data_IF_433499128153
#
_entry.id   IF_433499128153
#
_cell.length_a   1.000
_cell.length_b   1.000
_cell.length_c   1.000
_cell.angle_alpha   90.00
_cell.angle_beta   90.00
_cell.angle_gamma   90.00
#
_symmetry.space_group_name_H-M   'P 1'
#
loop_
_entity.id
_entity.type
_entity.pdbx_description
1 polymer ?
#
# COMPACT_ATOMS: atom_id res chain seq x y z
N UNK A 1 5.79 -2.94 -13.90
CA UNK A 1 6.81 -3.12 -13.46
C UNK A 1 6.90 -3.63 -12.14
N UNK A 2 6.58 -4.74 -11.79
CA UNK A 2 6.58 -5.44 -10.66
C UNK A 2 7.20 -4.39 -9.34
N UNK A 3 6.90 -3.54 -8.62
CA UNK A 3 7.32 -3.58 -7.13
C UNK A 3 7.10 -4.38 -6.28
N UNK A 4 7.77 -5.07 -6.32
CA UNK A 4 7.73 -6.29 -4.98
C UNK A 4 8.28 -4.80 -4.14
N UNK A 5 7.29 -5.09 -3.13
CA UNK A 5 7.96 -4.57 -1.76
C UNK A 5 9.32 -4.37 -1.53
N UNK A 6 9.90 -3.19 -1.16
CA UNK A 6 11.04 -2.46 -1.47
C UNK A 6 11.48 -3.41 0.22
N UNK A 7 10.37 -3.49 1.18
CA UNK A 7 10.43 -3.78 2.63
C UNK A 7 10.38 -5.41 2.59
N UNK A 8 10.44 -6.24 1.56
CA UNK A 8 10.60 -7.92 1.46
C UNK A 8 11.99 -8.25 1.15
N UNK A 9 12.62 -7.36 0.04
CA UNK A 9 14.53 -7.43 0.19
C UNK A 9 15.39 -6.73 1.29
N UNK A 10 14.69 -5.55 2.07
CA UNK A 10 15.02 -4.82 3.08
C UNK A 10 14.90 -5.68 4.52
N UNK A 11 14.05 -6.74 4.50
CA UNK A 11 14.02 -7.48 5.38
C UNK A 11 14.58 -8.60 5.06
N UNK A 12 14.70 -9.70 4.48
CA UNK A 12 15.62 -10.45 4.37
C UNK A 12 17.06 -10.22 4.36
N UNK A 13 17.24 -8.45 4.19
CA UNK A 13 18.71 -8.38 3.86
C UNK A 13 19.05 -7.89 5.62
N UNK A 14 18.04 -7.81 6.01
CA UNK A 14 18.30 -7.07 8.10
C UNK A 14 18.38 -8.49 8.47
N UNK A 15 17.74 -9.63 8.10
CA UNK A 15 17.92 -10.71 8.48
C UNK A 15 18.55 -12.00 8.51
N UNK A 16 19.58 -12.14 6.87
CA UNK A 16 20.80 -11.69 6.54
C UNK A 16 21.58 -11.61 7.51
N UNK A 17 22.07 -10.51 7.78
CA UNK A 17 23.21 -9.44 8.49
C UNK A 17 22.79 -10.04 10.12
N UNK A 18 21.97 -10.01 10.14
CA UNK A 18 21.77 -10.86 11.55
C UNK A 18 22.60 -11.82 12.00
N UNK A 19 21.88 -12.71 10.92
CA UNK A 19 21.90 -14.53 10.92
C UNK A 19 24.01 -14.30 11.03
N UNK A 20 24.44 -14.01 9.92
CA UNK A 20 26.14 -13.54 9.60
C UNK A 20 26.52 -13.09 10.61
N UNK A 21 25.93 -12.12 11.58
CA UNK A 21 26.68 -11.35 12.87
C UNK A 21 26.70 -12.61 13.83
N UNK A 22 25.70 -13.44 13.95
CA UNK A 22 25.40 -14.31 15.20
C UNK A 22 26.64 -15.55 14.61
N UNK A 23 26.27 -15.90 13.15
CA UNK A 23 27.49 -16.81 12.65
C UNK A 23 29.18 -16.71 13.16
N UNK A 24 29.20 -15.13 12.74
CA UNK A 24 30.62 -15.05 12.92
C UNK A 24 31.13 -14.84 14.21
N UNK A 25 30.09 -14.35 15.16
CA UNK A 25 30.65 -14.57 16.68
C UNK A 25 30.19 -15.90 17.20
N UNK A 26 29.27 -16.86 17.17
CA UNK A 26 29.42 -18.12 17.39
C UNK A 26 30.75 -19.13 17.32
N UNK A 27 31.30 -18.77 16.58
CA UNK A 27 32.08 -19.29 15.65
C UNK A 27 33.93 -18.82 17.05
N UNK A 28 33.55 -18.22 18.30
CA UNK A 28 34.29 -17.98 19.08
C UNK A 28 34.09 -18.16 20.84
N UNK A 29 34.43 -19.53 20.68
CA UNK A 29 34.40 -20.03 22.13
C UNK A 29 32.89 -19.94 22.88
N UNK A 30 32.51 -20.56 24.31
CA UNK A 30 31.81 -21.37 25.45
C UNK A 30 31.00 -20.31 26.05
N UNK A 31 31.46 -18.78 25.76
CA UNK A 31 30.38 -17.92 25.69
C UNK A 31 29.49 -17.26 25.41
N UNK A 32 29.09 -18.51 24.07
CA UNK A 32 28.37 -17.81 22.73
C UNK A 32 26.94 -17.97 23.41
N UNK A 33 26.84 -18.51 24.23
CA UNK A 33 25.26 -19.00 24.77
C UNK A 33 24.52 -17.34 25.38
N UNK A 34 25.34 -16.91 25.98
CA UNK A 34 25.01 -15.30 26.25
C UNK A 34 24.90 -14.36 25.40
N UNK A 35 25.68 -14.33 24.03
CA UNK A 35 25.35 -13.41 23.38
C UNK A 35 24.51 -13.48 22.13
N UNK A 36 24.31 -15.06 21.97
CA UNK A 36 22.78 -15.33 21.11
C UNK A 36 21.63 -14.94 21.72
N UNK A 37 21.53 -15.24 22.93
CA UNK A 37 20.55 -14.48 23.73
C UNK A 37 20.01 -13.01 23.68
N UNK A 38 21.16 -12.17 23.71
CA UNK A 38 20.96 -10.87 23.40
C UNK A 38 20.86 -10.53 22.17
N UNK A 39 21.27 -10.88 21.04
CA UNK A 39 21.08 -10.59 19.87
C UNK A 39 19.82 -11.02 19.56
N UNK A 40 19.52 -12.66 19.80
CA UNK A 40 18.07 -12.78 19.86
C UNK A 40 16.88 -11.60 20.34
N UNK A 41 16.88 -11.24 21.71
CA UNK A 41 16.05 -10.16 22.34
C UNK A 41 16.49 -8.99 21.36
N UNK A 42 17.17 -8.51 20.68
CA UNK A 42 17.87 -6.64 19.65
C UNK A 42 16.89 -7.14 18.83
N UNK A 43 16.86 -8.70 18.45
CA UNK A 43 15.97 -8.80 16.52
C UNK A 43 14.78 -9.10 17.22
N UNK A 44 14.16 -9.31 18.14
CA UNK A 44 13.09 -9.73 18.17
C UNK A 44 12.31 -8.13 18.33
N UNK A 45 13.13 -7.11 19.46
CA UNK A 45 12.74 -5.70 20.05
C UNK A 45 12.66 -5.12 18.35
N UNK A 46 13.49 -5.39 17.35
CA UNK A 46 13.36 -4.64 16.01
C UNK A 46 12.33 -5.08 15.07
N UNK A 47 11.73 -6.26 15.37
CA UNK A 47 10.96 -6.93 14.89
C UNK A 47 9.59 -6.35 15.34
N UNK A 48 8.90 -6.30 16.30
CA UNK A 48 8.24 -5.87 17.71
C UNK A 48 8.32 -4.14 17.00
N UNK A 49 9.03 -3.36 16.87
CA UNK A 49 8.90 -1.87 16.57
C UNK A 49 8.36 -1.81 15.15
N UNK A 50 8.88 -2.60 14.17
CA UNK A 50 8.45 -3.25 12.91
C UNK A 50 7.20 -3.19 12.59
N UNK A 51 6.82 -3.83 13.19
CA UNK A 51 5.14 -4.33 13.79
C UNK A 51 4.39 -2.88 13.84
N UNK A 52 4.71 -2.43 15.29
CA UNK A 52 4.19 -0.93 15.62
C UNK A 52 4.38 0.12 14.69
N UNK A 53 5.17 0.42 14.19
CA UNK A 53 5.33 1.49 13.69
C UNK A 53 4.51 1.13 11.90
N UNK A 54 4.57 -0.10 11.15
CA UNK A 54 4.04 -0.83 10.16
C UNK A 54 2.65 -0.51 10.27
N UNK A 55 1.99 -0.86 11.55
CA UNK A 55 0.39 -1.14 11.99
C UNK A 55 0.27 0.61 12.41
N UNK A 56 1.02 1.43 12.86
CA UNK A 56 0.89 2.73 12.83
C UNK A 56 -0.01 3.73 12.21
N UNK A 57 1.29 3.79 10.93
CA UNK A 57 1.15 3.79 9.59
C UNK A 57 0.00 3.52 9.13
N UNK A 58 -0.86 2.24 9.08
CA UNK A 58 -1.58 2.00 8.43
C UNK A 58 -3.16 2.78 9.08
N UNK A 59 -2.97 2.54 10.59
CA UNK A 59 -3.87 3.15 10.91
C UNK A 59 -4.41 4.67 10.96
N UNK A 60 -3.04 5.21 10.90
CA UNK A 60 -3.38 7.23 10.75
C UNK A 60 -3.74 7.39 9.00
N UNK A 61 -3.28 6.58 8.14
CA UNK A 61 -3.55 6.74 6.67
C UNK A 61 -4.72 6.73 6.57
N UNK A 62 -5.76 5.89 7.15
CA UNK A 62 -6.99 5.12 6.69
C UNK A 62 -7.38 6.19 7.86
N UNK A 63 -7.70 6.89 9.15
CA UNK A 63 -7.48 7.64 9.48
C UNK A 63 -7.64 8.93 8.43
N UNK A 64 -6.86 9.86 7.74
CA UNK A 64 -6.48 10.77 7.33
C UNK A 64 -7.32 10.50 6.03
N UNK A 65 -7.25 9.26 5.68
CA UNK A 65 -8.10 8.76 4.00
C UNK A 65 -9.97 9.06 4.31
N UNK A 66 -9.97 9.03 5.73
CA UNK A 66 -11.42 8.81 5.77
C UNK A 66 -12.01 10.57 6.31
N UNK A 67 -11.30 11.05 7.35
CA UNK A 67 -11.87 12.29 8.11
C UNK A 67 -11.18 13.55 7.29
N UNK A 68 -9.72 14.04 6.89
CA UNK A 68 -9.14 14.97 6.24
C UNK A 68 -8.99 15.12 4.52
N UNK A 69 -8.86 13.53 4.02
CA UNK A 69 -8.19 13.51 2.71
C UNK A 69 -9.70 12.65 1.85
N UNK A 70 -10.90 13.25 1.48
CA UNK A 70 -11.93 12.44 1.33
C UNK A 70 -11.92 11.90 0.32
N UNK A 71 -11.11 12.81 -1.15
CA UNK A 71 -10.91 12.52 -2.01
C UNK A 71 -10.16 11.28 -2.53
N UNK A 72 -9.23 10.81 -1.69
CA UNK A 72 -8.50 9.73 -1.57
C UNK A 72 -9.01 8.93 -1.49
N UNK A 73 -10.55 8.46 -1.15
CA UNK A 73 -11.24 7.25 -1.58
C UNK A 73 -11.39 6.59 -2.83
N UNK A 74 -11.44 7.58 -4.15
CA UNK A 74 -11.73 7.32 -5.19
C UNK A 74 -10.46 6.51 -6.51
N UNK A 75 -9.95 5.81 -5.51
CA UNK A 75 -8.60 5.71 -6.57
C UNK A 75 -7.97 3.96 -7.25
N UNK A 76 -9.55 3.42 -7.10
CA UNK A 76 -9.44 1.82 -7.57
C UNK A 76 -10.61 1.44 -8.29
N UNK A 77 -10.96 2.54 -9.25
CA UNK A 77 -12.29 2.45 -10.17
C UNK A 77 -11.20 1.14 -11.01
N UNK A 78 -11.63 -0.06 -10.52
CA UNK A 78 -11.64 -1.29 -11.57
C UNK A 78 -12.78 -0.77 -12.78
N UNK A 79 -12.76 -0.96 -14.36
CA UNK A 79 -13.27 -0.86 -15.39
C UNK A 79 -14.51 -1.96 -14.96
N UNK A 80 -15.57 -1.29 -15.67
CA UNK A 80 -17.03 -2.51 -15.07
C UNK A 80 -16.62 -3.70 -16.31
N UNK A 81 -16.96 -4.65 -15.91
CA UNK A 81 -16.64 -5.92 -16.95
C UNK A 81 -17.58 -6.03 -17.92
N UNK A 82 -17.03 -5.76 -19.28
CA UNK A 82 -17.42 -5.87 -20.24
C UNK A 82 -18.50 -6.68 -20.89
N UNK A 83 -19.24 -6.08 -21.24
CA UNK A 83 -20.73 -6.75 -22.26
C UNK A 83 -19.89 -7.79 -23.56
N UNK A 84 -19.66 -8.40 -23.75
CA UNK A 84 -19.24 -9.00 -24.76
C UNK A 84 -20.71 -9.85 -25.51
N UNK A 85 -21.21 -9.12 -26.40
CA UNK A 85 -22.02 -10.41 -27.30
C UNK A 85 -21.18 -11.15 -28.54
N UNK A 86 -22.01 -12.13 -28.99
CA UNK A 86 -21.33 -12.67 -29.80
C UNK A 86 -21.52 -12.44 -30.96
N UNK A 87 -20.19 -11.70 -32.03
CA UNK A 87 -20.55 -11.10 -33.02
C UNK A 87 -20.55 -12.39 -34.41
N UNK A 88 -19.90 -13.27 -33.81
CA UNK A 88 -20.03 -14.73 -34.99
C UNK A 88 -21.00 -15.10 -36.01
N UNK A 89 -21.72 -14.91 -35.74
CA UNK A 89 -22.49 -15.24 -36.72
C UNK A 89 -22.70 -14.19 -38.35
N UNK A 90 -22.18 -13.35 -37.97
CA UNK A 90 -22.13 -12.29 -39.10
C UNK A 90 -20.83 -12.80 -40.40
N UNK A 91 -21.54 -12.92 -41.42
CA UNK A 91 -20.84 -13.31 -42.92
C UNK A 91 -20.00 -12.51 -43.24
N UNK A 92 -19.92 -11.03 -42.62
CA UNK A 92 -19.11 -10.45 -43.27
C UNK A 92 -17.89 -9.94 -41.73
N UNK A 93 -16.90 -9.43 -41.81
CA UNK A 93 -15.75 -8.41 -40.50
C UNK A 93 -16.63 -7.43 -39.95
N UNK A 94 -17.64 -7.74 -39.38
CA UNK A 94 -18.16 -6.53 -38.66
C UNK A 94 -17.34 -5.08 -38.05
N UNK A 95 -17.68 -4.26 -38.70
CA UNK A 95 -16.78 -2.82 -37.76
C UNK A 95 -17.05 -3.33 -35.97
N UNK A 96 -15.95 -3.02 -35.12
CA UNK A 96 -16.21 -2.92 -34.04
C UNK A 96 -17.28 -1.84 -33.54
N UNK A 97 -17.13 -1.35 -34.44
CA UNK A 97 -17.90 0.26 -34.31
C UNK A 97 -19.47 -0.07 -34.57
N UNK A 98 -19.87 -1.17 -34.91
CA UNK A 98 -21.47 -1.23 -35.32
C UNK A 98 -22.57 -1.37 -34.56
N UNK A 99 -23.04 0.01 -33.60
CA UNK A 99 -24.14 0.07 -32.92
C UNK A 99 -25.27 -1.06 -33.05
N UNK A 100 -26.07 -1.80 -32.85
CA UNK A 100 -27.27 -2.49 -32.94
C UNK A 100 -28.62 -1.33 -33.20
N UNK A 101 -29.30 -1.48 -34.04
CA UNK A 101 -30.52 -0.73 -33.95
C UNK A 101 -31.79 -1.93 -34.47
N UNK A 102 -32.06 -2.48 -33.48
CA UNK A 102 -33.10 -3.31 -33.76
C UNK A 102 -34.57 -2.56 -34.28
N UNK A 103 -34.46 -2.55 -35.89
CA UNK A 103 -35.60 -1.84 -36.15
C UNK A 103 -37.12 -2.66 -36.14
N UNK A 104 -37.24 -3.44 -36.86
CA UNK A 104 -38.43 -4.03 -36.75
C UNK A 104 -38.75 -5.61 -35.95
N UNK A 105 -37.18 -6.27 -35.91
CA UNK A 105 -37.33 -7.90 -35.27
C UNK A 105 -35.34 -7.75 -34.30
N UNK A 106 -35.60 -8.87 -33.33
CA UNK A 106 -35.10 -8.79 -32.37
C UNK A 106 -33.54 -9.84 -32.80
N UNK A 107 -32.69 -9.39 -33.22
CA UNK A 107 -31.24 -9.73 -33.52
C UNK A 107 -30.29 -10.45 -33.26
N UNK A 108 -31.00 -10.83 -31.47
CA UNK A 108 -30.36 -11.12 -30.14
C UNK A 108 -30.13 -12.71 -30.02
N UNK A 109 -29.04 -13.22 -30.83
CA UNK A 109 -29.63 -14.76 -30.69
C UNK A 109 -29.65 -14.92 -28.91
N UNK A 110 -30.35 -16.45 -28.63
CA UNK A 110 -30.47 -17.30 -27.40
C UNK A 110 -28.98 -16.75 -26.83
N UNK A 111 -27.72 -17.05 -26.92
CA UNK A 111 -26.50 -17.20 -26.60
C UNK A 111 -26.53 -15.78 -26.29
N UNK A 112 -26.65 -14.72 -26.57
CA UNK A 112 -26.67 -13.44 -26.71
C UNK A 112 -27.24 -12.61 -24.87
N UNK A 113 -28.98 -13.40 -25.05
CA UNK A 113 -29.16 -13.46 -23.82
C UNK A 113 -28.90 -14.13 -22.64
N UNK A 114 -28.09 -14.99 -23.00
CA UNK A 114 -27.50 -15.53 -21.84
C UNK A 114 -25.99 -15.20 -21.49
N UNK A 115 -25.41 -14.36 -22.50
CA UNK A 115 -24.19 -13.57 -22.24
C UNK A 115 -24.84 -11.91 -21.27
N UNK A 116 -25.80 -11.78 -21.57
CA UNK A 116 -26.36 -10.77 -20.75
C UNK A 116 -26.73 -11.12 -19.22
N UNK A 117 -27.38 -12.02 -19.04
CA UNK A 117 -27.97 -13.00 -17.85
C UNK A 117 -26.43 -13.18 -17.45
N UNK A 118 -25.32 -13.42 -17.26
CA UNK A 118 -24.23 -13.33 -17.30
C UNK A 118 -23.05 -12.51 -16.91
N UNK A 119 -22.89 -11.28 -17.77
CA UNK A 119 -22.71 -9.93 -17.53
C UNK A 119 -23.51 -9.20 -16.62
N UNK A 120 -24.90 -9.25 -16.62
CA UNK A 120 -25.98 -9.09 -15.10
C UNK A 120 -25.17 -9.55 -13.82
N UNK A 121 -24.88 -10.24 -13.36
CA UNK A 121 -24.59 -11.11 -12.25
C UNK A 121 -22.74 -10.67 -12.19
N UNK A 122 -21.73 -10.98 -13.18
CA UNK A 122 -20.92 -10.32 -13.04
C UNK A 122 -20.66 -8.45 -12.59
N UNK A 123 -21.30 -7.79 -13.13
CA UNK A 123 -21.76 -6.57 -13.22
C UNK A 123 -22.38 -6.07 -11.92
N UNK A 124 -23.23 -7.03 -11.39
CA UNK A 124 -23.61 -6.74 -9.63
C UNK A 124 -22.09 -7.35 -9.26
N UNK A 125 -21.82 -8.14 -9.07
CA UNK A 125 -20.74 -8.90 -8.03
C UNK A 125 -19.67 -7.36 -8.01
N UNK A 126 -19.46 -6.82 -9.29
CA UNK A 126 -18.18 -5.36 -9.07
C UNK A 126 -18.81 -4.65 -8.82
N UNK A 127 -19.78 -4.10 -9.06
CA UNK A 127 -20.65 -3.12 -7.66
C UNK A 127 -20.80 -3.06 -6.39
N UNK A 128 -21.26 -4.59 -6.39
CA UNK A 128 -21.30 -4.72 -4.35
C UNK A 128 -19.48 -5.17 -4.01
N UNK A 129 -18.64 -5.52 -4.84
CA UNK A 129 -17.42 -5.35 -4.65
C UNK A 129 -16.74 -3.96 -4.10
N UNK A 130 -17.11 -3.10 -5.48
CA UNK A 130 -16.39 -0.91 -5.56
C UNK A 130 -17.76 -1.04 -4.45
N UNK A 131 -18.89 -0.91 -4.00
CA UNK A 131 -19.42 -0.11 -2.84
C UNK A 131 -18.39 -0.66 -1.47
N UNK A 132 -18.25 -2.02 -1.79
CA UNK A 132 -17.63 -2.73 -0.49
C UNK A 132 -16.31 -2.49 0.00
N UNK A 133 -15.35 -1.03 -0.43
CA UNK A 133 -14.45 -0.51 0.29
C UNK A 133 -14.26 0.06 1.41
N UNK A 134 -15.65 -0.13 2.15
CA UNK A 134 -15.71 0.34 3.22
C UNK A 134 -15.28 -0.96 3.98
N UNK A 135 -15.67 -2.22 3.91
CA UNK A 135 -15.46 -3.22 4.14
C UNK A 135 -13.73 -3.96 4.51
N UNK A 136 -13.11 -4.05 2.67
CA UNK A 136 -11.46 -3.81 2.93
C UNK A 136 -11.07 -2.98 3.84
N UNK A 137 -10.82 -1.72 3.94
CA UNK A 137 -10.95 -0.17 5.04
C UNK A 137 -10.98 -1.00 6.57
N UNK A 138 -12.35 -2.19 7.14
CA UNK A 138 -12.34 -2.35 8.04
C UNK A 138 -11.35 -3.47 8.06
N UNK A 139 -11.16 -4.22 7.56
CA UNK A 139 -10.25 -5.42 7.58
C UNK A 139 -9.13 -4.95 7.64
N UNK A 140 -8.13 -3.82 6.77
CA UNK A 140 -7.14 -3.16 7.30
C UNK A 140 -6.98 -2.69 8.87
N UNK A 141 -7.74 -1.83 9.20
CA UNK A 141 -7.95 -1.27 10.01
C UNK A 141 -7.89 -2.85 11.31
N UNK A 142 -8.95 -3.77 11.57
CA UNK A 142 -8.61 -4.52 12.42
C UNK A 142 -7.47 -5.43 12.34
N UNK A 143 -6.74 -5.50 11.57
CA UNK A 143 -5.41 -6.31 10.66
C UNK A 143 -4.59 -5.46 11.68
N UNK A 144 -4.59 -4.16 11.51
CA UNK A 144 -3.40 -3.22 12.06
C UNK A 144 -3.40 -3.04 13.49
N UNK A 145 -4.69 -2.94 14.29
CA UNK A 145 -4.79 -3.19 15.49
C UNK A 145 -4.44 -4.32 15.78
N UNK A 146 -4.83 -5.66 15.69
CA UNK A 146 -4.53 -6.82 15.74
C UNK A 146 -2.60 -6.76 16.29
N UNK A 147 -2.05 -6.41 14.93
CA UNK A 147 -0.94 -6.15 15.52
C UNK A 147 -0.11 -5.71 16.30
N UNK A 148 -0.61 -4.30 16.42
CA UNK A 148 -0.47 -2.89 17.62
C UNK A 148 -1.10 -3.44 19.27
N UNK A 149 -1.95 -4.38 19.47
CA UNK A 149 -2.30 -5.24 20.10
C UNK A 149 -1.27 -5.91 21.28
N UNK A 150 -0.67 -6.82 20.38
CA UNK A 150 0.20 -8.16 20.32
C UNK A 150 1.88 -7.31 20.52
N UNK A 151 1.92 -6.60 19.65
CA UNK A 151 3.71 -5.91 19.57
C UNK A 151 3.54 -4.82 19.67
N UNK A 152 2.76 -3.81 20.62
CA UNK A 152 3.30 -3.02 21.32
C UNK A 152 3.59 -3.32 23.11
N UNK A 153 2.46 -4.40 23.33
CA UNK A 153 3.21 -4.74 24.93
C UNK A 153 4.39 -5.72 24.51
N UNK A 154 4.56 -6.71 23.62
CA UNK A 154 5.51 -7.24 23.13
C UNK A 154 7.50 -6.37 23.33
N UNK A 155 7.32 -5.87 22.73
CA UNK A 155 8.39 -4.57 22.39
C UNK A 155 8.43 -3.59 23.35
N UNK A 156 7.58 -3.33 24.35
CA UNK A 156 7.98 -2.74 25.83
C UNK A 156 8.93 -3.89 26.93
N UNK A 157 8.11 -5.06 26.83
CA UNK A 157 8.83 -6.19 27.60
C UNK A 157 10.11 -6.27 27.07
N UNK A 158 10.42 -6.46 25.97
CA UNK A 158 11.71 -6.66 24.90
C UNK A 158 12.50 -5.67 25.64
N UNK A 159 12.51 -4.54 24.89
CA UNK A 159 13.41 -2.85 25.38
C UNK A 159 13.20 -2.31 26.63
N UNK A 160 12.40 -3.18 27.62
CA UNK A 160 13.15 -2.66 28.97
C UNK A 160 13.68 -3.69 29.42
N UNK A 161 13.46 -4.86 29.70
CA UNK A 161 14.69 -6.09 29.45
C UNK A 161 15.87 -5.47 29.25
N UNK A 162 16.36 -5.56 27.41
CA UNK A 162 17.22 -4.94 27.06
C UNK A 162 17.86 -3.64 27.68
N UNK A 163 16.95 -2.69 28.22
CA UNK A 163 17.86 -1.51 28.93
C UNK A 163 17.95 -1.87 30.27
N UNK A 164 17.49 -3.03 31.00
CA UNK A 164 17.92 -3.24 32.65
C UNK A 164 19.08 -4.24 32.12
N UNK A 165 19.67 -4.95 31.02
CA UNK A 165 20.57 -5.44 30.55
C UNK A 165 21.72 -4.70 30.77
N UNK A 166 21.59 -3.78 29.91
CA UNK A 166 22.41 -2.59 29.63
C UNK A 166 22.88 -2.02 30.72
N UNK A 167 21.90 -1.35 31.95
CA UNK A 167 22.75 -0.95 32.93
C UNK A 167 23.49 -1.49 33.65
N UNK A 168 23.28 -2.84 33.84
CA UNK A 168 24.11 -4.40 34.38
C UNK A 168 25.12 -3.95 33.61
N UNK A 169 25.72 -4.26 32.87
CA UNK A 169 26.28 -5.03 31.68
C UNK A 169 27.59 -3.31 30.97
N UNK A 170 27.05 -2.09 31.92
CA UNK A 170 27.77 -0.94 31.27
C UNK A 170 28.80 -0.46 32.48
N UNK A 171 28.82 -1.85 33.82
CA UNK A 171 29.55 -1.74 35.00
C UNK A 171 31.09 -2.75 34.59
N UNK A 172 30.53 -3.39 33.55
CA UNK A 172 31.58 -4.46 33.17
C UNK A 172 32.66 -4.28 32.44
N UNK A 173 32.51 -3.48 31.28
CA UNK A 173 33.68 -3.56 30.18
C UNK A 173 33.40 -3.22 29.33
N UNK A 174 34.06 -3.29 27.89
CA UNK A 174 33.91 -2.68 26.64
C UNK A 174 33.30 -3.40 25.40
N UNK A 175 33.55 -4.57 25.20
CA UNK A 175 33.09 -5.58 24.14
C UNK A 175 31.77 -5.72 23.87
N UNK A 176 30.60 -5.78 25.23
CA UNK A 176 29.73 -5.67 25.17
C UNK A 176 28.88 -4.50 24.16
N UNK A 177 29.27 -3.64 23.92
CA UNK A 177 28.83 -2.36 23.65
C UNK A 177 28.74 -2.10 21.84
N UNK A 178 29.20 -3.02 21.07
CA UNK A 178 28.94 -2.90 19.38
C UNK A 178 27.56 -3.23 19.06
N UNK A 179 27.19 -4.54 20.15
CA UNK A 179 25.86 -4.92 19.64
C UNK A 179 25.02 -4.20 19.15
N UNK A 180 24.59 -3.12 20.87
CA UNK A 180 24.09 -2.35 21.53
C UNK A 180 24.18 -1.30 20.26
N UNK A 181 25.22 -0.41 19.83
CA UNK A 181 25.86 0.56 19.00
C UNK A 181 25.06 -0.13 17.52
N UNK A 182 25.19 -0.92 16.82
CA UNK A 182 24.63 -1.31 15.97
C UNK A 182 23.14 -1.37 15.94
N UNK A 183 22.54 -1.67 16.66
CA UNK A 183 21.08 -1.65 16.87
C UNK A 183 20.75 -0.13 16.99
N UNK A 184 21.13 0.54 17.77
CA UNK A 184 20.51 1.96 17.62
C UNK A 184 21.05 2.78 16.55
N UNK A 185 22.06 2.53 15.77
CA UNK A 185 22.43 3.02 14.98
C UNK A 185 21.81 2.61 13.51
N UNK A 186 21.56 1.78 13.20
CA UNK A 186 20.27 0.65 12.84
C UNK A 186 19.19 1.37 12.33
N UNK A 187 18.49 1.48 14.20
CA UNK A 187 16.98 2.10 14.21
C UNK A 187 17.20 3.88 14.13
N UNK A 188 17.92 4.22 13.98
CA UNK A 188 18.07 6.10 14.01
C UNK A 188 17.88 5.94 12.48
N UNK A 189 19.13 4.98 11.95
CA UNK A 189 18.62 5.42 10.46
C UNK A 189 17.71 4.83 9.93
N UNK A 190 16.85 4.05 10.36
CA UNK A 190 15.55 3.35 9.82
C UNK A 190 14.61 4.65 9.86
N UNK A 191 14.58 5.07 11.54
CA UNK A 191 13.79 6.38 11.58
C UNK A 191 14.11 7.40 10.38
N UNK A 192 15.29 7.74 10.18
CA UNK A 192 15.94 9.12 9.31
C UNK A 192 14.98 8.61 7.94
N UNK A 193 14.99 6.83 7.59
CA UNK A 193 14.45 6.71 6.43
C UNK A 193 13.10 7.02 6.41
N UNK A 194 12.50 6.90 7.31
CA UNK A 194 10.95 7.45 7.37
C UNK A 194 10.57 8.73 7.30
N UNK A 195 11.53 9.63 7.38
CA UNK A 195 11.73 10.74 7.67
C UNK A 195 11.69 11.41 5.79
N UNK A 196 13.19 11.07 5.62
CA UNK A 196 13.65 11.73 4.14
C UNK A 196 12.75 11.45 2.66
N UNK A 197 12.49 10.10 2.89
CA UNK A 197 11.76 9.27 1.65
C UNK A 197 10.32 10.11 1.80
N UNK A 198 9.27 9.86 2.37
CA UNK A 198 7.64 10.76 2.36
C UNK A 198 8.32 12.10 2.27
N UNK A 199 9.24 12.61 3.16
CA UNK A 199 9.54 14.53 3.03
C UNK A 199 9.57 15.28 1.30
N UNK A 200 10.52 13.93 0.67
CA UNK A 200 11.11 13.87 -0.43
C UNK A 200 9.64 14.37 -1.74
N UNK A 201 9.16 13.03 -0.84
CA UNK A 201 7.73 13.04 -2.07
C UNK A 201 6.53 14.44 -1.23
N UNK A 202 6.52 14.80 -0.35
CA UNK A 202 5.47 16.04 0.02
C UNK A 202 5.76 16.87 -0.72
N UNK A 203 7.22 17.20 -0.43
CA UNK A 203 8.46 18.25 -1.53
C UNK A 203 7.23 18.11 -2.83
N UNK A 204 8.02 17.00 -3.73
CA UNK A 204 7.46 16.64 -5.28
C UNK A 204 6.42 17.62 -5.19
N UNK A 205 5.14 17.08 -4.55
CA UNK A 205 4.17 17.00 -4.73
C UNK A 205 3.69 18.69 -4.82
N UNK A 206 4.23 19.49 -3.63
CA UNK A 206 4.19 21.05 -3.60
C UNK A 206 4.83 21.54 -4.65
N UNK A 207 6.05 21.20 -5.37
CA UNK A 207 6.49 21.57 -5.98
C UNK A 207 5.50 21.04 -7.37
N UNK A 208 5.24 20.42 -7.69
CA UNK A 208 4.24 20.61 -8.77
C UNK A 208 3.44 20.73 -9.02
N UNK A 209 2.19 20.70 -7.79
CA UNK A 209 1.42 21.78 -7.55
C UNK A 209 1.52 23.00 -7.32
N UNK A 210 2.21 23.50 -7.12
CA UNK A 210 2.06 25.30 -6.66
C UNK A 210 3.33 26.06 -7.78
N UNK A 211 4.72 25.16 -8.06
CA UNK A 211 5.48 25.65 -8.92
C UNK A 211 5.51 25.07 -10.44
N UNK A 212 5.21 23.51 -10.17
CA UNK A 212 5.24 23.69 -11.66
C UNK A 212 3.82 23.01 -12.18
N UNK A 213 2.97 23.39 -12.23
CA UNK A 213 1.50 22.55 -12.45
C UNK A 213 1.45 21.95 -13.63
N UNK A 214 1.90 22.49 -14.91
CA UNK A 214 2.40 21.56 -16.04
C UNK A 214 3.24 20.53 -16.16
N UNK A 215 4.27 20.28 -15.13
CA UNK A 215 4.30 18.91 -14.97
C UNK A 215 3.38 17.46 -14.63
N UNK A 216 2.57 18.31 -13.61
CA UNK A 216 1.50 17.75 -13.53
C UNK A 216 0.45 16.94 -14.24
N UNK A 217 0.45 18.30 -15.36
CA UNK A 217 -0.98 17.93 -16.90
C UNK A 217 -0.34 16.35 -17.89
N UNK A 218 1.34 16.95 -17.96
CA UNK A 218 1.93 16.27 -18.54
C UNK A 218 1.73 14.45 -18.60
N UNK A 219 1.81 14.24 -17.29
CA UNK A 219 1.34 12.68 -16.66
C UNK A 219 -0.08 12.25 -16.97
N UNK A 220 -1.20 13.03 -16.69
CA UNK A 220 -2.32 12.92 -17.66
C UNK A 220 -2.49 12.21 -18.87
N UNK A 221 -1.69 13.00 -19.44
CA UNK A 221 -1.57 13.26 -21.06
C UNK A 221 -0.85 11.64 -21.80
N UNK A 222 -0.37 11.10 -21.03
CA UNK A 222 0.67 9.99 -21.22
C UNK A 222 0.13 8.18 -21.05
N UNK A 223 -0.74 8.98 -20.13
CA UNK A 223 -1.96 7.20 -19.40
C UNK A 223 -2.90 7.05 -20.86
N UNK A 224 -3.82 8.23 -21.57
CA UNK A 224 -4.36 8.13 -22.19
C UNK A 224 -4.06 7.44 -24.13
N UNK A 225 -4.02 6.49 -23.79
CA UNK A 225 -3.77 5.83 -24.64
C UNK A 225 -5.14 4.78 -25.17
N UNK A 226 -6.42 5.17 -25.48
CA UNK A 226 -7.75 4.49 -25.85
C UNK A 226 -7.05 2.81 -25.92
N UNK A 227 -7.04 1.85 -25.53
CA UNK A 227 -7.73 0.57 -25.37
C UNK A 227 -8.92 0.82 -26.16
N UNK A 228 -9.54 0.29 -27.30
CA UNK A 228 -10.55 0.42 -28.03
C UNK A 228 -11.86 -0.06 -27.42
N UNK A 229 -12.24 1.12 -27.03
CA UNK A 229 -13.11 1.76 -26.03
C UNK A 229 -14.78 1.30 -26.57
N UNK A 230 -14.18 1.50 -27.85
CA UNK A 230 -15.67 1.08 -28.60
C UNK A 230 -16.57 0.27 -28.65
N UNK A 231 -16.00 -1.35 -28.83
CA UNK A 231 -16.83 -2.73 -28.96
C UNK A 231 -17.41 -2.54 -27.60
N UNK A 232 -16.81 -2.44 -26.28
CA UNK A 232 -17.26 -2.61 -24.78
C UNK A 232 -18.39 -1.59 -24.08
N UNK A 233 -18.54 -0.73 -25.46
CA UNK A 233 -19.82 0.29 -25.28
C UNK A 233 -21.20 -0.37 -25.77
N UNK A 234 -20.60 -1.23 -27.11
CA UNK A 234 -21.75 -1.03 -28.00
C UNK A 234 -22.40 -2.71 -27.62
N UNK A 235 -22.18 -3.20 -27.00
CA UNK A 235 -23.10 -3.97 -25.91
C UNK A 235 -24.38 -3.65 -25.05
N UNK A 236 -23.49 -2.64 -23.86
CA UNK A 236 -24.28 -1.94 -23.47
C UNK A 236 -25.91 -0.93 -24.08
N UNK A 237 -24.97 -0.23 -25.13
CA UNK A 237 -26.47 0.60 -26.04
C UNK A 237 -27.17 -0.40 -26.82
N UNK A 238 -26.62 -1.43 -27.27
CA UNK A 238 -27.30 -2.84 -28.43
C UNK A 238 -28.52 -3.05 -27.33
N UNK A 239 -28.22 -3.55 -26.20
CA UNK A 239 -29.57 -3.86 -25.01
C UNK A 239 -30.75 -2.24 -24.76
N UNK A 240 -30.25 -1.18 -24.35
CA UNK A 240 -30.63 -0.36 -24.32
C UNK A 240 -31.43 0.21 -25.44
N UNK A 241 -30.98 0.42 -26.79
CA UNK A 241 -31.96 0.80 -27.78
C UNK A 241 -32.49 -0.48 -28.27
N UNK A 242 -32.57 -1.83 -27.95
CA UNK A 242 -33.11 -3.02 -28.91
C UNK A 242 -34.14 -3.16 -27.28
N UNK A 243 -34.49 -2.50 -26.24
CA UNK A 243 -35.50 -2.91 -25.45
C UNK A 243 -36.68 -3.63 -25.49
N UNK A 244 -37.11 -2.42 -26.41
CA UNK A 244 -39.34 -2.71 -26.76
C UNK A 244 -39.36 -4.23 -27.71
N UNK A 245 -38.04 -4.32 -28.71
CA UNK A 245 -37.88 -5.17 -29.49
C UNK A 245 -37.71 -6.92 -29.45
N UNK A 246 -36.35 -6.58 -28.41
CA UNK A 246 -36.04 -7.95 -27.89
C UNK A 246 -36.70 -8.31 -26.73
N UNK A 247 -37.59 -8.14 -25.83
CA UNK A 247 -38.23 -8.15 -24.73
C UNK A 247 -37.11 -8.62 -23.57
N UNK A 248 -36.07 -7.49 -23.40
CA UNK A 248 -35.37 -6.93 -22.40
C UNK A 248 -36.42 -6.53 -21.25
N UNK A 249 -35.83 -7.01 -20.20
CA UNK A 249 -36.65 -6.44 -19.24
C UNK A 249 -35.90 -5.15 -18.41
N UNK A 250 -36.54 -4.50 -17.89
CA UNK A 250 -36.39 -3.21 -17.78
C UNK A 250 -35.08 -3.26 -16.51
N UNK A 251 -35.17 -3.96 -16.15
CA UNK A 251 -33.92 -4.54 -14.94
C UNK A 251 -32.85 -3.89 -15.50
N UNK A 252 -32.80 -5.12 -16.73
CA UNK A 252 -31.71 -5.12 -17.79
C UNK A 252 -31.11 -3.81 -18.81
N UNK A 253 -32.12 -3.20 -19.05
CA UNK A 253 -32.02 -1.86 -19.55
C UNK A 253 -31.21 -0.85 -18.46
N UNK A 254 -31.95 -0.88 -17.01
CA UNK A 254 -31.40 -0.18 -16.23
C UNK A 254 -29.93 -0.22 -16.03
N UNK A 255 -29.41 -1.37 -16.00
CA UNK A 255 -28.57 -1.88 -15.39
C UNK A 255 -27.59 -1.89 -16.54
N UNK A 256 -27.72 -1.84 -18.02
CA UNK A 256 -26.75 -1.48 -19.30
C UNK A 256 -26.77 -0.10 -19.36
N UNK A 257 -27.85 1.02 -18.69
CA UNK A 257 -27.81 2.25 -18.86
C UNK A 257 -26.75 2.76 -17.34
N UNK A 258 -26.64 1.98 -16.39
CA UNK A 258 -25.70 2.44 -15.23
C UNK A 258 -24.01 2.11 -15.52
N UNK A 259 -24.19 0.91 -15.99
CA UNK A 259 -22.89 0.39 -16.61
C UNK A 259 -22.11 1.41 -17.58
N UNK A 260 -23.37 2.11 -18.34
CA UNK A 260 -22.39 3.30 -19.35
C UNK A 260 -21.95 4.10 -18.52
N UNK A 261 -22.53 4.58 -17.32
CA UNK A 261 -22.32 6.18 -16.67
C UNK A 261 -21.14 5.57 -15.94
N UNK A 262 -20.51 4.34 -15.41
CA UNK A 262 -19.51 3.69 -14.52
C UNK A 262 -18.22 3.64 -15.05
N UNK A 263 -18.36 3.18 -16.67
CA UNK A 263 -17.84 3.07 -17.21
C UNK A 263 -17.10 4.26 -17.87
N UNK A 264 -17.89 5.15 -18.39
CA UNK A 264 -17.24 6.63 -18.70
C UNK A 264 -16.71 7.10 -17.46
N UNK A 265 -17.06 6.82 -16.15
CA UNK A 265 -16.38 7.51 -15.26
C UNK A 265 -15.18 6.48 -14.90
N UNK A 266 -15.01 5.55 -15.16
CA UNK A 266 -14.13 4.63 -15.21
C UNK A 266 -12.72 4.78 -16.17
N UNK A 267 -13.48 5.22 -17.52
CA UNK A 267 -12.42 5.58 -18.41
C UNK A 267 -12.12 7.14 -17.96
N UNK A 268 -12.52 7.90 -17.93
CA UNK A 268 -11.92 8.87 -16.92
C UNK A 268 -9.91 9.03 -16.48
N UNK A 269 -9.32 9.39 -17.16
CA UNK A 269 -7.95 9.71 -16.34
C UNK A 269 -8.20 9.54 -14.57
N UNK A 270 -7.56 8.94 -13.89
CA UNK A 270 -7.62 8.48 -12.78
C UNK A 270 -7.22 9.87 -11.74
N UNK A 271 -8.30 10.80 -11.24
CA UNK A 271 -8.02 12.29 -10.99
C UNK A 271 -6.25 12.17 -9.61
N UNK A 272 -5.59 13.12 -10.71
CA UNK A 272 -4.28 13.18 -10.51
C UNK A 272 -4.45 13.74 -8.93
N UNK A 273 -5.37 14.42 -8.14
CA UNK A 273 -5.97 14.75 -6.95
C UNK A 273 -6.01 13.48 -6.09
N UNK A 274 -6.50 12.67 -6.07
CA UNK A 274 -6.74 11.41 -5.59
C UNK A 274 -5.25 10.45 -5.39
N UNK A 275 -4.59 10.38 -6.07
CA UNK A 275 -2.73 9.82 -5.88
C UNK A 275 -2.69 10.24 -5.25
N UNK A 276 -2.14 11.80 -5.26
CA UNK A 276 -1.47 13.23 -4.46
C UNK A 276 -2.07 13.05 -3.20
N UNK A 277 -3.46 13.27 -2.94
CA UNK A 277 -4.04 13.36 -1.43
C UNK A 277 -3.26 11.51 -0.78
N UNK A 278 -3.69 10.31 -1.64
CA UNK A 278 -2.76 9.30 -1.41
C UNK A 278 -1.65 9.03 -1.05
N UNK A 279 -0.73 9.81 -1.26
CA UNK A 279 0.79 10.01 -1.25
C UNK A 279 1.02 10.82 0.13
N UNK A 280 0.24 11.91 0.29
CA UNK A 280 0.54 12.97 1.53
C UNK A 280 -0.31 11.99 2.63
N UNK A 281 -0.68 11.00 2.25
CA UNK A 281 -1.76 10.47 3.22
C UNK A 281 -0.72 9.38 4.04
N UNK A 282 0.16 8.81 2.87
CA UNK A 282 0.99 7.75 3.49
C UNK A 282 2.47 8.80 4.13
N UNK A 283 2.72 9.79 3.14
CA UNK A 283 3.67 10.72 3.89
C UNK A 283 3.41 11.11 5.14
N UNK A 284 2.71 11.98 5.43
CA UNK A 284 2.29 12.04 7.30
C UNK A 284 2.33 10.98 7.90
N UNK A 285 1.50 10.14 7.43
CA UNK A 285 1.53 8.81 8.57
C UNK A 285 3.21 8.15 8.57
N UNK A 286 3.90 8.27 7.63
CA UNK A 286 5.56 7.88 8.11
C UNK A 286 5.89 9.08 8.61
N UNK A 287 5.78 10.43 8.60
CA UNK A 287 6.31 11.62 9.17
C UNK A 287 5.86 11.29 10.52
N UNK A 288 4.96 11.09 11.03
CA UNK A 288 4.18 10.99 12.44
C UNK A 288 4.65 9.78 13.34
N UNK A 289 5.47 8.60 12.76
CA UNK A 289 6.37 7.65 13.74
C UNK A 289 7.86 7.68 13.08
N UNK A 290 7.74 8.11 11.91
CA UNK A 290 9.64 8.68 11.50
C UNK A 290 9.96 9.30 12.66
N UNK A 291 9.83 10.69 12.84
CA UNK A 291 9.92 11.75 13.87
C UNK A 291 10.28 11.65 15.04
N UNK A 292 9.34 10.64 15.85
CA UNK A 292 9.42 10.46 17.18
C UNK A 292 10.58 8.95 17.34
N UNK A 293 10.33 7.92 16.38
CA UNK A 293 11.22 6.92 16.67
C UNK A 293 12.69 7.75 16.36
N UNK A 294 12.99 8.68 15.19
CA UNK A 294 14.53 8.68 14.70
C UNK A 294 15.26 9.74 16.48
N UNK A 295 14.35 10.53 16.81
CA UNK A 295 14.43 11.60 17.87
C UNK A 295 14.80 11.07 19.03
N UNK A 296 13.93 9.72 19.50
CA UNK A 296 14.87 9.03 20.59
C UNK A 296 16.05 8.32 20.24
N UNK A 297 15.75 7.59 18.95
CA UNK A 297 17.10 6.91 19.10
C UNK A 297 18.36 7.45 19.29
N UNK A 298 18.38 8.40 18.37
CA UNK A 298 19.82 9.27 17.98
C UNK A 298 19.57 10.08 18.96
N UNK A 299 19.10 10.56 20.30
CA UNK A 299 19.38 11.33 21.41
C UNK A 299 20.28 9.86 21.92
N UNK A 300 19.55 8.43 22.36
CA UNK A 300 20.58 7.48 22.93
C UNK A 300 22.03 7.24 22.60
N UNK A 301 22.10 7.45 20.82
CA UNK A 301 22.96 7.47 20.45
C UNK A 301 24.32 8.72 20.57
N UNK A 302 23.81 9.88 21.04
CA UNK A 302 24.45 10.83 21.65
C UNK A 302 24.83 10.87 22.76
N UNK A 303 24.04 10.36 24.30
CA UNK A 303 24.21 9.89 25.04
C UNK A 303 25.42 8.98 25.62
N UNK A 304 25.57 7.95 25.00
CA UNK A 304 26.86 6.74 24.41
C UNK A 304 28.03 7.40 24.15
N UNK A 305 27.99 8.36 23.15
CA UNK A 305 28.93 9.29 22.51
C UNK A 305 29.73 10.15 23.71
N UNK A 306 28.83 10.61 24.32
CA UNK A 306 29.15 11.65 25.99
C UNK A 306 29.91 10.80 26.85
N UNK A 307 29.05 9.43 26.92
CA UNK A 307 29.75 8.46 28.32
C UNK A 307 31.02 8.46 28.09
N UNK A 308 31.36 7.79 26.57
CA UNK A 308 33.02 7.83 25.74
C UNK A 308 33.84 8.34 26.23
N UNK A 309 33.23 10.19 25.92
CA UNK A 309 34.10 11.03 26.29
C UNK A 309 35.17 11.65 27.75
N UNK A 310 34.08 10.91 28.70
CA UNK A 310 34.04 11.20 29.93
C UNK A 310 34.98 9.90 31.04
N UNK A 311 35.27 8.96 29.90
CA UNK A 311 36.26 7.77 30.65
C UNK A 311 37.66 8.11 30.81
N UNK A 312 37.84 8.92 31.84
CA UNK A 312 39.48 8.83 31.92
C UNK A 312 40.06 8.26 31.36
N UNK A 313 41.35 8.27 30.31
CA UNK A 313 42.62 8.02 29.58
C UNK A 313 43.16 8.18 30.97
N UNK A 314 43.21 6.96 31.91
CA UNK A 314 43.84 6.17 33.20
C UNK A 314 44.75 5.41 33.19
N UNK A 315 44.44 4.59 32.31
CA UNK A 315 45.50 3.35 32.09
C UNK A 315 46.02 2.66 30.78
N UNK A 316 46.99 4.07 30.11
CA UNK A 316 47.75 3.79 29.33
C UNK A 316 48.93 3.74 30.11
#
# INVERSE_FOLDING_TARGET
>A
MIFMPMSSILAIGIIIFFILAIIQEGKRREEGKSILREAFFYIVAFLMIGFVVGSGVILVQLGLKSFVLTEAKTQTVSSPPALSLNMETMKEPVDSNTIYTCADQCEFTETDKQNVGYWKNDYNRWKNTEQDSSQTRQQQAATALSFLIVALPLYFLFFRKLQKEHRAFSAEGSRRNIIRSVYFYTLSLAGLLLIVVPLAFIINIGLTTWIFPKADLASEDAVNKPYSVVAEKNGAQSIINCAGNCNFTEDEVSLAQEWLVDYNQSNQPPSNKAAKQNRLATGIAFLAFGIPLFAYHFKEVKQERKNKKEEPISSS
#
